data_IF_865485108137
#
_entry.id   IF_865485108137
#
_cell.length_a   1.000
_cell.length_b   1.000
_cell.length_c   1.000
_cell.angle_alpha   90.00
_cell.angle_beta   90.00
_cell.angle_gamma   90.00
#
_symmetry.space_group_name_H-M   'P 1'
#
loop_
_entity.id
_entity.type
_entity.pdbx_description
1 polymer ?
#
# COMPACT_ATOMS: atom_id res chain seq x y z
N UNK A 1 4.20 -3.27 -12.60
CA UNK A 1 3.14 -1.91 -12.49
C UNK A 1 2.29 -2.08 -10.86
N UNK A 2 2.36 -1.28 -9.55
CA UNK A 2 1.68 -1.78 -8.50
C UNK A 2 0.45 -0.46 -8.50
N UNK A 3 -0.77 -0.23 -8.42
CA UNK A 3 -1.24 0.96 -7.98
C UNK A 3 -2.35 0.41 -6.97
N UNK A 4 -2.93 1.38 -6.68
CA UNK A 4 -3.66 1.62 -5.61
C UNK A 4 -5.48 2.04 -6.23
N UNK A 5 -6.43 1.90 -5.64
CA UNK A 5 -7.67 1.56 -6.19
C UNK A 5 -8.46 2.79 -7.05
N UNK A 6 -7.97 2.80 -8.22
CA UNK A 6 -8.69 3.28 -9.25
C UNK A 6 -9.55 2.94 -10.18
N UNK A 7 -10.79 3.51 -10.61
CA UNK A 7 -11.91 2.90 -11.55
C UNK A 7 -11.45 2.14 -12.55
N UNK A 8 -11.59 0.80 -13.42
CA UNK A 8 -11.02 -0.22 -13.91
C UNK A 8 -10.73 0.82 -15.25
N UNK A 9 -11.36 1.71 -15.89
CA UNK A 9 -11.08 2.69 -17.08
C UNK A 9 -9.70 2.94 -17.04
N UNK A 10 -8.97 3.11 -16.32
CA UNK A 10 -7.58 3.93 -16.30
C UNK A 10 -6.44 2.96 -16.71
N UNK A 11 -6.77 1.61 -16.94
CA UNK A 11 -5.74 0.54 -17.15
C UNK A 11 -4.47 1.03 -18.50
N UNK A 12 -5.64 1.16 -19.60
CA UNK A 12 -5.12 0.99 -21.07
C UNK A 12 -4.42 2.27 -20.78
N UNK A 13 -4.67 3.59 -20.54
CA UNK A 13 -4.23 5.12 -20.12
C UNK A 13 -3.00 4.97 -19.31
N UNK A 14 -2.92 4.07 -17.98
CA UNK A 14 -1.80 4.02 -17.63
C UNK A 14 -0.77 3.09 -18.26
N UNK A 15 -1.07 2.24 -18.74
CA UNK A 15 0.11 1.02 -19.16
C UNK A 15 0.93 2.09 -20.72
N UNK A 16 0.09 3.20 -21.34
CA UNK A 16 0.35 3.93 -22.32
C UNK A 16 1.32 4.91 -21.85
N UNK A 17 0.86 5.42 -21.07
CA UNK A 17 1.19 6.63 -20.14
C UNK A 17 3.17 6.40 -19.58
N UNK A 18 3.02 5.30 -18.94
CA UNK A 18 4.11 4.84 -18.00
C UNK A 18 4.90 3.85 -18.63
N UNK A 19 4.73 3.60 -20.17
CA UNK A 19 5.31 1.90 -20.68
C UNK A 19 5.12 1.02 -20.04
N UNK A 20 4.09 0.89 -19.20
CA UNK A 20 4.57 -0.52 -18.42
C UNK A 20 3.21 -1.61 -19.15
N UNK A 21 3.57 -2.99 -19.06
CA UNK A 21 2.68 -3.83 -19.34
C UNK A 21 1.42 -4.35 -18.75
N UNK A 22 1.43 -4.78 -17.16
CA UNK A 22 0.57 -5.01 -16.62
C UNK A 22 0.52 -3.61 -15.34
N UNK A 23 -0.54 -3.65 -15.13
CA UNK A 23 -1.01 -3.09 -14.34
C UNK A 23 -1.66 -3.98 -12.69
N UNK A 24 -1.38 -3.74 -11.60
CA UNK A 24 -1.98 -5.11 -10.54
C UNK A 24 -2.11 -3.79 -9.54
N UNK A 25 -3.72 -3.99 -9.41
CA UNK A 25 -4.64 -3.46 -8.36
C UNK A 25 -4.48 -3.71 -6.91
N UNK A 26 -3.52 -3.23 -6.02
CA UNK A 26 -4.02 -3.70 -4.31
C UNK A 26 -5.46 -3.15 -4.05
N UNK A 27 -6.42 -4.21 -3.50
CA UNK A 27 -7.53 -4.07 -2.28
C UNK A 27 -7.08 -2.61 -1.32
N UNK A 28 -6.34 -2.41 -0.35
CA UNK A 28 -6.11 -1.87 0.67
C UNK A 28 -4.48 -1.06 0.29
N UNK A 29 -4.64 0.22 1.20
CA UNK A 29 -3.46 1.28 1.55
C UNK A 29 -2.89 0.96 3.13
N UNK A 30 -2.65 1.87 3.69
CA UNK A 30 -2.38 1.89 4.91
C UNK A 30 -3.11 2.36 6.03
N UNK A 31 -3.49 1.97 6.77
CA UNK A 31 -4.80 2.42 7.76
C UNK A 31 -4.09 3.27 8.01
N UNK A 32 -5.06 4.43 7.93
CA UNK A 32 -5.00 5.80 8.62
C UNK A 32 -3.54 6.89 8.44
N UNK A 33 -3.59 6.35 7.00
CA UNK A 33 -2.17 7.10 6.24
C UNK A 33 -2.63 8.48 5.76
N UNK A 34 -1.96 9.17 6.18
CA UNK A 34 -1.90 10.68 6.16
C UNK A 34 -2.05 11.07 4.23
N UNK A 35 -1.49 10.35 3.77
CA UNK A 35 -1.18 10.89 2.52
C UNK A 35 -2.48 9.91 1.20
N UNK A 36 -4.00 9.40 1.81
CA UNK A 36 -4.95 9.15 1.38
C UNK A 36 -4.52 7.69 0.45
N UNK A 37 -3.33 6.96 1.33
CA UNK A 37 -3.21 5.60 0.50
C UNK A 37 -2.50 5.21 -0.57
N UNK A 38 -1.26 6.17 -0.86
CA UNK A 38 -0.09 5.70 -2.20
C UNK A 38 0.25 4.50 -1.91
N UNK A 39 0.45 4.09 -3.03
CA UNK A 39 0.50 2.47 -3.24
C UNK A 39 2.52 1.87 -3.08
N UNK A 40 3.13 3.03 -2.93
CA UNK A 40 4.49 3.55 -2.27
C UNK A 40 4.94 2.98 -0.96
N UNK A 41 3.92 3.74 -0.10
CA UNK A 41 3.71 3.20 1.55
C UNK A 41 3.35 2.00 1.74
N UNK A 42 2.56 1.40 0.59
CA UNK A 42 1.72 -0.40 1.12
C UNK A 42 3.27 -1.15 0.36
N UNK A 43 3.30 -1.02 -0.93
CA UNK A 43 4.66 -1.97 -1.65
C UNK A 43 5.23 -1.76 -2.62
N UNK A 44 6.54 -1.77 -2.33
CA UNK A 44 7.66 -1.47 -3.88
C UNK A 44 8.24 -2.48 -4.30
N UNK A 45 8.75 -2.50 -5.88
CA UNK A 45 9.69 -3.37 -5.85
C UNK A 45 10.76 -2.93 -6.04
N UNK A 46 11.89 -4.01 -5.15
CA UNK A 46 13.41 -3.99 -5.02
C UNK A 46 13.89 -4.55 -6.32
N UNK A 47 13.28 -5.80 -7.01
CA UNK A 47 14.04 -6.19 -8.02
C UNK A 47 13.24 -7.57 -8.77
N UNK A 48 13.80 -7.78 -10.21
CA UNK A 48 12.40 -8.42 -11.10
C UNK A 48 11.90 -9.62 -10.15
N UNK A 49 10.54 -9.57 -10.69
CA UNK A 49 9.53 -10.02 -9.64
C UNK A 49 9.73 -10.31 -8.00
N UNK A 50 10.53 -9.40 -7.65
CA UNK A 50 10.51 -9.33 -5.97
C UNK A 50 9.97 -8.00 -5.47
N UNK A 51 9.62 -7.92 -4.59
CA UNK A 51 8.39 -6.78 -3.64
C UNK A 51 8.96 -7.06 -2.13
N UNK A 52 8.78 -5.56 -2.02
CA UNK A 52 8.19 -5.60 -0.51
C UNK A 52 7.18 -5.03 -0.09
N UNK A 53 6.51 -5.33 0.89
CA UNK A 53 4.86 -5.59 1.24
C UNK A 53 5.25 -4.80 2.62
N UNK A 54 4.30 -3.95 3.06
CA UNK A 54 4.02 -3.51 4.83
C UNK A 54 3.24 -4.42 5.28
N UNK A 55 4.32 -4.67 6.62
CA UNK A 55 3.36 -5.50 7.11
C UNK A 55 3.46 -5.61 8.81
N UNK A 56 2.53 -6.19 9.46
CA UNK A 56 2.52 -6.04 11.00
C UNK A 56 2.04 -7.13 11.49
N UNK A 57 3.10 -7.97 12.22
CA UNK A 57 2.28 -9.29 12.48
C UNK A 57 1.24 -9.47 14.12
N UNK A 58 0.81 -7.86 14.20
CA UNK A 58 -0.37 -7.52 15.11
C UNK A 58 -1.50 -8.19 14.51
N UNK A 59 -2.05 -8.77 14.92
CA UNK A 59 -3.75 -9.25 14.46
C UNK A 59 -5.23 -8.18 15.06
N UNK A 60 -4.32 -7.77 16.16
CA UNK A 60 -5.44 -6.35 16.07
C UNK A 60 -5.18 -4.95 15.63
N UNK A 61 -4.13 -5.07 15.02
CA UNK A 61 -4.25 -4.12 14.45
C UNK A 61 -4.62 -3.98 13.03
N UNK A 62 -5.63 -2.73 13.00
CA UNK A 62 -6.36 -3.21 11.58
C UNK A 62 -5.66 -3.56 10.00
N UNK A 63 -4.53 -2.96 10.31
CA UNK A 63 -3.53 -2.83 9.16
C UNK A 63 -3.16 -4.47 8.82
N UNK A 64 -3.50 -5.48 10.11
CA UNK A 64 -2.97 -6.87 9.45
C UNK A 64 -4.02 -7.31 8.69
N UNK A 65 -5.33 -7.29 8.31
CA UNK A 65 -6.53 -7.59 7.72
C UNK A 65 -5.99 -6.96 6.54
N UNK A 66 -5.79 -5.95 6.15
CA UNK A 66 -5.53 -5.13 4.92
C UNK A 66 -4.44 -5.84 4.47
N UNK A 67 -3.48 -5.90 4.91
CA UNK A 67 -1.62 -5.98 4.51
C UNK A 67 -2.04 -7.62 4.26
N UNK A 68 -2.58 -8.55 4.73
CA UNK A 68 -3.06 -9.97 4.45
C UNK A 68 -3.69 -9.92 3.11
N UNK A 69 -4.80 -9.28 2.91
CA UNK A 69 -5.23 -9.54 1.56
C UNK A 69 -4.79 -8.64 0.69
N UNK A 70 -3.78 -7.55 0.36
CA UNK A 70 -3.10 -7.60 -0.25
C UNK A 70 -1.74 -8.73 -0.85
N UNK A 71 -1.20 -9.65 0.74
CA UNK A 71 -0.55 -10.31 0.43
C UNK A 71 -1.52 -11.60 -0.78
N UNK A 72 -1.77 -11.70 -0.42
CA UNK A 72 -3.32 -12.95 -0.77
C UNK A 72 -3.25 -12.75 -2.22
N UNK A 73 -3.85 -11.36 -2.65
CA UNK A 73 -3.93 -11.19 -4.15
C UNK A 73 -2.31 -11.04 -4.75
N UNK A 74 -1.17 -10.59 -4.04
CA UNK A 74 -0.38 -10.75 -4.62
C UNK A 74 0.78 -12.11 -4.97
N UNK A 75 0.26 -12.84 -4.32
CA UNK A 75 0.54 -14.41 -4.13
C UNK A 75 -0.13 -15.07 -5.34
N UNK A 76 -0.89 -14.91 -5.83
CA UNK A 76 -1.58 -15.57 -6.61
C UNK A 76 -1.63 -14.75 -8.93
N UNK A 77 -1.17 -13.46 -8.51
CA UNK A 77 -0.40 -12.34 -9.28
C UNK A 77 0.89 -12.87 -9.62
N UNK A 78 1.13 -12.15 -10.93
CA UNK A 78 2.40 -12.23 -11.62
C UNK A 78 2.93 -11.01 -12.33
N UNK A 79 4.21 -11.02 -12.66
CA UNK A 79 4.36 -9.78 -13.43
C UNK A 79 4.42 -10.07 -14.58
N UNK A 80 4.37 -8.84 -15.79
CA UNK A 80 4.69 -8.66 -17.01
C UNK A 80 4.88 -9.77 -17.80
N UNK A 81 6.09 -10.91 -17.11
CA UNK A 81 6.44 -11.74 -17.58
C UNK A 81 6.55 -13.07 -17.41
N UNK A 82 4.91 -13.18 -16.66
CA UNK A 82 4.36 -14.33 -15.73
C UNK A 82 5.08 -15.64 -14.95
N UNK A 83 6.12 -14.32 -14.38
CA UNK A 83 7.30 -14.95 -12.77
C UNK A 83 6.08 -14.29 -11.38
N UNK A 84 6.22 -15.37 -10.80
CA UNK A 84 5.61 -14.96 -9.26
C UNK A 84 6.47 -14.46 -9.01
N UNK A 85 6.02 -13.37 -7.78
CA UNK A 85 6.40 -12.93 -7.00
C UNK A 85 6.88 -13.53 -5.54
N UNK A 86 7.73 -13.00 -5.74
CA UNK A 86 8.82 -13.18 -3.69
C UNK A 86 8.37 -11.92 -2.73
N UNK A 87 7.94 -12.18 -2.16
CA UNK A 87 7.46 -11.02 -1.27
C UNK A 87 8.26 -10.67 0.00
N UNK A 88 9.03 -10.04 0.69
CA UNK A 88 9.25 -9.58 1.36
C UNK A 88 8.17 -8.90 2.67
N UNK A 89 8.19 -9.56 3.48
CA UNK A 89 7.39 -8.75 4.45
C UNK A 89 8.10 -8.00 5.28
N UNK A 90 7.47 -6.33 5.33
CA UNK A 90 8.23 -5.28 6.08
C UNK A 90 7.78 -4.32 7.32
N UNK A 91 8.13 -4.93 8.00
CA UNK A 91 7.59 -4.40 9.27
C UNK A 91 7.38 -2.76 9.43
N UNK A 92 5.74 -2.36 9.64
CA UNK A 92 5.53 -0.91 9.84
C UNK A 92 5.60 -0.34 11.26
N UNK A 93 5.50 0.72 11.42
CA UNK A 93 5.48 1.48 12.79
C UNK A 93 4.15 0.33 13.75
N UNK A 94 4.54 -0.02 14.69
CA UNK A 94 3.53 -0.13 15.67
C UNK A 94 3.29 0.75 16.23
N UNK A 95 3.84 2.11 16.66
CA UNK A 95 3.18 3.02 17.23
C UNK A 95 2.66 4.08 16.58
N UNK A 96 1.24 4.41 16.84
CA UNK A 96 0.55 5.73 16.28
C UNK A 96 0.75 7.44 17.37
N UNK A 97 0.69 8.02 16.44
CA UNK A 97 0.74 9.19 16.80
C UNK A 97 -0.82 9.69 17.12
N UNK A 98 -0.76 10.46 18.27
CA UNK A 98 -2.42 10.94 18.30
C UNK A 98 -1.65 12.63 17.63
N UNK A 99 -2.80 13.13 16.98
CA UNK A 99 -3.21 14.36 16.44
C UNK A 99 -3.01 15.25 17.75
N UNK A 100 -2.18 16.46 17.68
CA UNK A 100 -2.66 17.49 18.96
C UNK A 100 -2.80 18.63 17.87
N UNK A 101 -3.84 19.33 18.47
CA UNK A 101 -3.86 21.07 17.85
C UNK A 101 -2.73 21.61 17.45
N UNK A 102 -1.60 21.58 17.63
CA UNK A 102 -0.13 22.21 16.95
C UNK A 102 -0.04 21.27 15.44
N UNK A 103 -0.07 19.81 15.25
CA UNK A 103 -0.48 18.78 14.21
C UNK A 103 -1.66 19.33 12.93
N UNK A 104 -2.47 20.13 13.61
CA UNK A 104 -3.59 20.95 12.96
C UNK A 104 -3.10 20.71 11.43
N UNK A 105 -2.62 22.47 11.42
CA UNK A 105 -2.37 23.11 10.44
C UNK A 105 -1.17 22.30 9.43
N UNK A 106 -1.77 22.31 8.28
CA UNK A 106 -1.27 21.29 7.38
C UNK A 106 -1.76 19.90 7.20
N UNK A 107 -2.89 19.67 8.05
CA UNK A 107 -3.55 17.68 7.78
C UNK A 107 -4.59 18.25 7.53
N UNK A 108 -5.06 16.50 7.46
CA UNK A 108 -6.46 16.89 6.97
C UNK A 108 -7.26 15.91 8.48
N UNK A 109 -6.42 15.57 9.39
CA UNK A 109 -7.05 15.07 10.15
C UNK A 109 -7.89 16.20 11.25
N UNK A 110 -8.46 15.59 12.20
CA UNK A 110 -9.26 16.30 13.63
C UNK A 110 -8.68 15.96 15.02
N UNK A 111 -8.16 17.22 15.88
CA UNK A 111 -7.93 16.65 17.31
C UNK A 111 -8.24 15.28 17.56
N UNK A 112 -7.24 14.49 18.19
CA UNK A 112 -7.53 13.41 18.72
C UNK A 112 -7.90 12.32 17.86
N UNK A 113 -7.61 12.19 16.73
CA UNK A 113 -7.25 10.96 15.63
C UNK A 113 -6.01 10.71 15.96
N UNK A 114 -5.82 9.52 15.46
CA UNK A 114 -4.52 8.66 15.27
C UNK A 114 -4.04 8.40 14.31
N UNK A 115 -2.71 8.62 13.50
CA UNK A 115 -1.86 9.00 12.67
C UNK A 115 -0.93 7.80 13.03
N UNK A 116 -0.36 7.45 11.80
CA UNK A 116 0.56 6.41 11.45
C UNK A 116 1.63 7.12 10.64
N UNK A 117 2.91 6.41 10.89
CA UNK A 117 3.77 7.29 10.53
C UNK A 117 4.36 5.97 9.70
N UNK A 118 4.71 6.51 7.93
CA UNK A 118 5.10 5.83 7.45
C UNK A 118 6.89 5.41 7.07
#
# INVERSE_FOLDING_TARGET
MLLWQLEPCADDNLLESLGAEKVIWLPYGIYQDETNEHVDNVAAFVGPAELVLAWTDDQDDPQYSMSAADLALLEKETDAKGRSFTIHKLPIPAIHQVVTEEDLPGYTYEEGEEERYE
#
